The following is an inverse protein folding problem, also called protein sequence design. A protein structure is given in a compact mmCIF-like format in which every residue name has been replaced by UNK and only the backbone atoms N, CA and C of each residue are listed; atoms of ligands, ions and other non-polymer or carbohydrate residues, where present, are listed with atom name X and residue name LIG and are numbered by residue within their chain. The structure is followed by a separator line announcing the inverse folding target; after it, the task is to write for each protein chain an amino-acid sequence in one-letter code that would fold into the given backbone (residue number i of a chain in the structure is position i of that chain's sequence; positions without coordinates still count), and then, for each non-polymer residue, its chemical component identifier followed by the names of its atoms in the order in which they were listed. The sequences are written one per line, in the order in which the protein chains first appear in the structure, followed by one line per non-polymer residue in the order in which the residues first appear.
data_IF_235118724842
#
_entry.id   IF_235118724842
#
_cell.length_a   1.000
_cell.length_b   1.000
_cell.length_c   1.000
_cell.angle_alpha   90.00
_cell.angle_beta   90.00
_cell.angle_gamma   90.00
#
_symmetry.space_group_name_H-M   'P 1'
#
loop_
_entity.id
_entity.type
_entity.pdbx_description
1 polymer ?
#
# COMPACT_ATOMS: atom_id res chain seq x y z
N UNK A 1 -19.98 -38.92 28.95
CA UNK A 1 -19.26 -38.59 27.63
C UNK A 1 -19.88 -37.18 26.87
N UNK A 2 -19.00 -36.29 27.58
CA UNK A 2 -19.18 -34.91 27.49
C UNK A 2 -17.78 -34.47 26.49
N UNK A 3 -16.59 -35.35 26.60
CA UNK A 3 -15.82 -34.54 25.67
C UNK A 3 -15.85 -34.36 24.20
N UNK A 4 -16.13 -35.35 23.77
CA UNK A 4 -16.51 -35.14 22.19
C UNK A 4 -17.19 -33.84 21.74
N UNK A 5 -18.35 -33.40 22.97
CA UNK A 5 -18.92 -32.36 22.24
C UNK A 5 -18.36 -31.27 22.50
N UNK A 6 -17.76 -31.08 23.50
CA UNK A 6 -16.77 -30.27 24.05
C UNK A 6 -15.40 -30.04 22.69
N UNK A 7 -14.93 -31.22 22.44
CA UNK A 7 -14.03 -30.89 21.33
C UNK A 7 -14.55 -30.28 19.99
N UNK A 8 -15.76 -30.44 20.12
CA UNK A 8 -16.47 -29.96 18.74
C UNK A 8 -17.07 -28.75 18.67
N UNK A 9 -17.12 -28.58 20.01
CA UNK A 9 -17.97 -27.00 19.95
C UNK A 9 -16.34 -26.23 20.41
N UNK A 10 -15.47 -26.77 20.50
CA UNK A 10 -14.07 -25.83 20.43
C UNK A 10 -13.78 -25.91 18.96
N UNK A 11 -13.88 -26.72 18.32
CA UNK A 11 -13.17 -26.89 16.94
C UNK A 11 -13.80 -25.76 15.95
N UNK A 12 -15.58 -26.00 16.61
CA UNK A 12 -16.22 -24.75 15.43
C UNK A 12 -16.02 -23.59 16.21
N UNK A 13 -15.63 -23.20 17.29
CA UNK A 13 -15.38 -21.58 17.88
C UNK A 13 -13.90 -21.13 17.33
N UNK A 14 -12.88 -22.34 17.23
CA UNK A 14 -11.45 -22.09 17.16
C UNK A 14 -12.02 -21.37 14.98
N UNK A 15 -12.49 -22.66 14.72
CA UNK A 15 -12.73 -22.41 13.15
C UNK A 15 -13.60 -20.83 12.99
N UNK A 16 -14.74 -20.71 13.63
CA UNK A 16 -15.35 -19.50 13.78
C UNK A 16 -14.18 -17.85 14.00
N UNK A 17 -13.44 -18.00 14.67
CA UNK A 17 -12.08 -17.38 15.48
C UNK A 17 -11.26 -17.11 13.80
N UNK A 18 -10.72 -18.28 13.47
CA UNK A 18 -10.19 -18.15 12.42
C UNK A 18 -10.67 -17.40 11.21
N UNK A 19 -12.01 -17.68 10.81
CA UNK A 19 -12.78 -16.94 9.96
C UNK A 19 -13.09 -15.30 9.80
N UNK A 20 -13.08 -14.73 11.12
CA UNK A 20 -13.39 -13.21 11.80
C UNK A 20 -11.80 -13.07 11.45
N UNK A 21 -10.91 -13.56 12.12
CA UNK A 21 -9.58 -13.35 11.40
C UNK A 21 -9.37 -13.21 10.81
N UNK A 22 -9.22 -13.82 9.15
CA UNK A 22 -9.18 -14.04 8.26
C UNK A 22 -10.02 -12.70 6.94
N UNK A 23 -11.48 -12.68 7.74
CA UNK A 23 -11.84 -11.64 7.04
C UNK A 23 -11.35 -10.26 7.71
N UNK A 24 -11.17 -9.91 8.45
CA UNK A 24 -10.63 -8.68 9.30
C UNK A 24 -9.34 -8.45 8.61
N UNK A 25 -8.42 -9.92 8.09
CA UNK A 25 -7.03 -9.35 7.47
C UNK A 25 -7.65 -9.00 6.01
N UNK A 26 -8.39 -9.62 5.22
CA UNK A 26 -9.06 -9.25 4.07
C UNK A 26 -9.44 -7.77 4.09
N UNK A 27 -9.87 -7.79 4.88
CA UNK A 27 -10.97 -6.16 4.57
C UNK A 27 -9.92 -5.39 4.89
N UNK A 28 -8.95 -5.68 5.97
CA UNK A 28 -7.41 -4.51 6.00
C UNK A 28 -6.28 -4.72 4.86
N UNK A 29 -6.21 -5.81 4.25
CA UNK A 29 -5.87 -6.10 2.63
C UNK A 29 -6.27 -5.32 1.48
N UNK A 30 -7.84 -5.06 1.26
CA UNK A 30 -8.96 -4.50 0.43
C UNK A 30 -8.71 -2.68 0.23
N UNK A 31 -8.61 -2.47 1.67
CA UNK A 31 -8.35 -1.26 2.36
C UNK A 31 -7.07 -0.53 2.27
N UNK A 32 -5.92 -1.40 2.34
CA UNK A 32 -4.23 -1.29 2.10
C UNK A 32 -4.24 -0.87 0.60
N UNK A 33 -4.88 -2.36 -0.33
CA UNK A 33 -4.60 -1.78 -1.94
C UNK A 33 -5.58 -0.82 -2.29
N UNK A 34 -6.76 -0.18 -1.62
CA UNK A 34 -7.38 0.92 -2.09
C UNK A 34 -6.60 2.24 -2.04
N UNK A 35 -6.57 2.40 -0.66
CA UNK A 35 -5.78 3.11 -0.08
C UNK A 35 -3.86 3.23 -1.26
N UNK A 36 -3.43 2.26 -1.83
CA UNK A 36 -2.11 2.07 -2.76
C UNK A 36 -2.65 2.51 -3.68
N UNK A 37 -3.46 2.29 -4.30
CA UNK A 37 -4.57 2.67 -5.56
C UNK A 37 -4.87 4.29 -6.11
N UNK A 38 -5.42 4.55 -4.87
CA UNK A 38 -5.63 5.98 -4.58
C UNK A 38 -4.48 6.92 -4.82
N UNK A 39 -3.49 6.65 -3.61
CA UNK A 39 -2.02 7.05 -3.72
C UNK A 39 -1.40 7.11 -5.27
N UNK A 40 -1.08 6.22 -5.80
CA UNK A 40 -0.36 5.80 -6.97
C UNK A 40 -1.23 6.82 -8.40
N UNK A 41 -2.40 6.92 -8.35
CA UNK A 41 -3.46 7.70 -9.51
C UNK A 41 -3.25 8.83 -8.98
N UNK A 42 -3.53 9.41 -7.88
CA UNK A 42 -3.20 10.88 -7.43
C UNK A 42 -1.85 11.16 -8.06
N UNK A 43 -0.59 10.08 -7.48
CA UNK A 43 0.94 10.23 -7.85
C UNK A 43 1.12 10.93 -9.40
N UNK A 44 0.54 10.05 -10.18
CA UNK A 44 0.57 10.15 -11.87
C UNK A 44 -0.18 11.35 -12.12
N UNK A 45 -1.58 11.77 -12.04
CA UNK A 45 -2.43 13.15 -11.98
C UNK A 45 -1.51 14.06 -11.56
N UNK A 46 -0.89 14.32 -10.34
CA UNK A 46 -0.39 15.15 -9.88
C UNK A 46 0.99 15.39 -10.40
N UNK A 47 1.84 14.40 -11.30
CA UNK A 47 3.01 14.30 -11.81
C UNK A 47 2.55 14.85 -13.49
N UNK A 48 1.97 14.68 -14.26
CA UNK A 48 1.26 15.28 -14.95
C UNK A 48 0.95 16.82 -14.89
N UNK A 49 0.25 17.12 -13.83
CA UNK A 49 -0.01 18.55 -13.91
C UNK A 49 1.44 19.21 -13.49
N UNK A 50 2.19 18.86 -12.63
CA UNK A 50 3.35 19.30 -12.05
C UNK A 50 4.19 19.51 -13.43
N UNK A 51 4.24 18.25 -14.43
CA UNK A 51 5.04 18.65 -15.53
C UNK A 51 4.56 19.66 -16.45
N UNK A 52 3.44 19.60 -16.52
CA UNK A 52 2.72 20.44 -17.70
C UNK A 52 2.59 22.24 -17.16
N UNK A 53 2.77 22.16 -15.82
CA UNK A 53 3.11 23.69 -15.19
C UNK A 53 4.60 23.86 -14.96
N UNK A 54 5.44 23.10 -15.47
CA UNK A 54 7.40 23.33 -15.42
C UNK A 54 7.25 23.49 -16.66
N UNK A 55 6.67 22.76 -18.34
CA UNK A 55 6.78 22.90 -19.06
C UNK A 55 6.26 24.21 -19.63
N UNK A 56 5.50 24.68 -19.02
CA UNK A 56 5.07 26.36 -19.30
C UNK A 56 6.03 27.76 -18.83
N UNK A 57 6.82 27.15 -17.76
CA UNK A 57 7.82 28.28 -17.36
C UNK A 57 9.28 27.77 -17.74
N UNK A 58 9.47 25.97 -18.12
CA UNK A 58 11.00 26.17 -18.22
C UNK A 58 10.89 25.30 -19.71
N UNK A 59 12.05 24.84 -19.98
CA UNK A 59 12.50 24.13 -21.49
C UNK A 59 11.88 22.58 -20.89
N UNK A 60 11.57 21.74 -21.92
CA UNK A 60 10.86 20.29 -21.70
C UNK A 60 12.02 19.41 -20.90
N UNK A 61 13.68 19.80 -21.17
CA UNK A 61 14.46 18.96 -20.56
C UNK A 61 14.84 19.01 -18.79
N UNK A 62 14.13 20.96 -18.94
CA UNK A 62 14.37 20.89 -17.00
C UNK A 62 13.39 20.56 -16.28
N UNK A 63 11.98 20.29 -16.62
CA UNK A 63 10.81 19.70 -16.37
C UNK A 63 11.06 18.31 -16.13
N UNK A 64 11.83 18.03 -16.87
CA UNK A 64 11.48 16.36 -16.99
C UNK A 64 12.39 15.79 -15.86
N UNK A 65 13.77 16.45 -15.71
CA UNK A 65 14.67 16.53 -14.88
C UNK A 65 14.26 16.90 -13.21
N UNK A 66 13.71 17.35 -12.72
CA UNK A 66 12.75 18.20 -11.50
C UNK A 66 11.89 17.19 -11.61
N UNK A 67 11.31 16.67 -12.35
CA UNK A 67 10.40 15.16 -12.04
C UNK A 67 11.06 14.15 -11.57
N UNK A 68 12.22 14.01 -12.90
CA UNK A 68 13.07 12.30 -12.66
C UNK A 68 14.08 12.16 -10.90
N UNK A 69 14.06 13.75 -10.45
CA UNK A 69 14.95 14.01 -9.08
C UNK A 69 13.89 13.84 -7.76
N UNK A 70 12.66 14.31 -8.32
CA UNK A 70 11.65 14.24 -7.17
C UNK A 70 11.23 12.31 -6.80
N UNK A 71 10.96 11.89 -8.18
CA UNK A 71 11.00 10.20 -8.08
C UNK A 71 11.84 9.60 -7.73
N UNK A 72 13.09 9.61 -7.91
CA UNK A 72 14.39 9.49 -7.72
C UNK A 72 14.62 9.19 -6.06
N UNK A 73 14.48 10.37 -5.44
CA UNK A 73 14.34 11.00 -4.36
C UNK A 73 13.46 9.73 -3.39
N UNK A 74 11.87 9.69 -3.69
CA UNK A 74 10.66 9.02 -3.03
C UNK A 74 11.46 7.58 -3.45
N UNK A 75 12.10 6.88 -4.27
CA UNK A 75 12.75 5.83 -4.50
C UNK A 75 13.58 5.10 -3.79
N UNK A 76 14.37 6.21 -3.05
CA UNK A 76 15.81 6.33 -2.38
C UNK A 76 15.08 6.09 -1.22
N UNK A 77 14.31 7.03 -0.83
CA UNK A 77 13.56 6.93 0.69
C UNK A 77 12.85 5.41 0.69
N UNK A 78 12.06 5.06 0.04
CA UNK A 78 11.29 3.69 -0.34
C UNK A 78 12.26 2.77 0.39
N UNK A 79 13.68 2.48 -0.43
CA UNK A 79 14.57 1.96 -0.34
C UNK A 79 15.48 1.99 1.02
N UNK A 80 15.56 3.14 1.60
CA UNK A 80 15.88 3.59 3.00
C UNK A 80 15.52 3.14 4.19
N UNK A 81 13.62 3.33 3.88
CA UNK A 81 12.94 2.74 4.65
C UNK A 81 12.60 1.03 4.78
N UNK A 82 12.81 0.44 3.80
CA UNK A 82 12.39 -0.95 3.47
C UNK A 82 13.64 -1.87 3.65
N UNK A 83 15.08 -1.71 3.61
CA UNK A 83 15.96 -1.74 4.47
C UNK A 83 16.06 -1.64 6.37
N UNK A 84 15.74 -0.20 6.24
CA UNK A 84 15.68 -0.69 7.73
C UNK A 84 14.93 -1.30 8.44
N UNK A 85 13.91 -1.58 7.91
CA UNK A 85 12.61 -3.16 8.44
C UNK A 85 12.85 -4.74 8.23
N UNK A 86 14.41 -4.67 7.68
CA UNK A 86 15.30 -6.04 7.57
C UNK A 86 16.51 -6.23 8.44
N UNK A 87 16.80 -5.48 9.02
CA UNK A 87 17.51 -5.18 9.98
C UNK A 87 17.36 -5.09 11.38
#
# INVERSE_FOLDING_TARGET
MIGPLLRVAASAAAARSLRAAAQDAVNRALLTMGAALAIAVGAIFLTFSAFALLESQLNPAGASAIVGVFWGLLGLAYFAATRRRRT
#
